data_IF_011072290640
#
_entry.id   IF_011072290640
#
_cell.length_a   1.000
_cell.length_b   1.000
_cell.length_c   1.000
_cell.angle_alpha   90.00
_cell.angle_beta   90.00
_cell.angle_gamma   90.00
#
_symmetry.space_group_name_H-M   'P 1'
#
loop_
_entity.id
_entity.type
_entity.pdbx_description
1 polymer ?
#
# COMPACT_ATOMS: atom_id res chain seq x y z
N UNK A 1 14.97 -7.95 -7.52
CA UNK A 1 13.74 -8.21 -7.03
C UNK A 1 12.51 -9.25 -7.67
N UNK A 2 11.83 -9.22 -6.84
CA UNK A 2 10.90 -11.13 -6.91
C UNK A 2 9.55 -10.88 -7.20
N UNK A 3 9.09 -11.04 -8.38
CA UNK A 3 7.69 -11.07 -8.16
C UNK A 3 6.75 -12.40 -8.36
N UNK A 4 5.88 -12.50 -7.52
CA UNK A 4 5.12 -14.35 -7.74
C UNK A 4 3.72 -13.65 -7.93
N UNK A 5 2.57 -14.10 -8.56
CA UNK A 5 1.42 -14.33 -8.80
C UNK A 5 1.50 -15.38 -8.30
N UNK A 6 0.25 -15.40 -7.31
CA UNK A 6 -0.51 -16.66 -6.65
C UNK A 6 -1.73 -17.27 -6.87
N UNK A 7 -2.05 -18.47 -6.82
CA UNK A 7 -3.27 -19.01 -7.49
C UNK A 7 -4.69 -18.12 -6.72
N UNK A 8 -4.65 -16.91 -6.12
CA UNK A 8 -5.80 -16.80 -5.24
C UNK A 8 -5.25 -14.63 -6.28
N UNK A 9 -4.75 -14.63 -7.66
CA UNK A 9 -4.71 -13.54 -8.19
C UNK A 9 -3.75 -12.87 -7.66
N UNK A 10 -3.34 -12.57 -6.33
CA UNK A 10 -2.32 -12.00 -5.80
C UNK A 10 -0.82 -11.43 -6.13
N UNK A 11 -0.84 -10.46 -6.40
CA UNK A 11 1.31 -10.26 -6.35
C UNK A 11 1.87 -9.46 -5.54
N UNK A 12 2.77 -10.83 -5.60
CA UNK A 12 3.60 -10.45 -3.89
C UNK A 12 4.95 -9.90 -4.56
N UNK A 13 5.16 -8.58 -4.23
CA UNK A 13 6.57 -8.40 -4.85
C UNK A 13 7.34 -7.99 -3.94
N UNK A 14 8.63 -8.82 -3.83
CA UNK A 14 9.56 -8.35 -2.68
C UNK A 14 11.06 -7.79 -3.15
N UNK A 15 11.20 -6.89 -2.83
CA UNK A 15 12.33 -5.88 -3.24
C UNK A 15 13.37 -5.73 -2.00
N UNK A 16 14.60 -5.11 -2.16
CA UNK A 16 15.20 -4.78 -1.01
C UNK A 16 15.79 -2.89 -1.72
N UNK A 17 14.86 -2.89 -2.38
CA UNK A 17 15.15 -1.36 -3.52
C UNK A 17 13.71 -1.21 -3.67
N UNK A 18 13.43 0.31 -4.39
CA UNK A 18 12.34 1.10 -4.70
C UNK A 18 11.64 -0.23 -5.92
N UNK A 19 10.29 -0.32 -5.77
CA UNK A 19 9.41 -0.77 -6.67
C UNK A 19 8.67 0.13 -7.34
N UNK A 20 8.71 -0.06 -8.65
CA UNK A 20 7.25 1.01 -9.15
C UNK A 20 6.33 0.69 -10.01
N UNK A 21 4.79 0.38 -9.71
CA UNK A 21 4.02 0.22 -9.88
C UNK A 21 3.06 0.56 -11.23
N UNK A 22 2.75 0.40 -12.02
CA UNK A 22 1.68 1.18 -12.74
C UNK A 22 0.24 0.38 -12.35
N UNK A 23 -0.56 0.85 -11.63
CA UNK A 23 -1.97 0.47 -11.43
C UNK A 23 -2.59 1.38 -12.11
N UNK A 24 -3.80 0.94 -13.23
CA UNK A 24 -4.92 2.18 -14.39
C UNK A 24 -5.91 2.34 -13.38
N UNK A 25 -6.21 1.99 -12.13
CA UNK A 25 -7.54 2.27 -11.19
C UNK A 25 -7.50 2.19 -9.91
N UNK A 26 -7.45 2.28 -8.83
CA UNK A 26 -7.72 2.09 -7.29
C UNK A 26 -8.58 2.29 -6.76
N UNK A 27 -9.60 1.01 -6.90
CA UNK A 27 -11.25 1.19 -6.60
C UNK A 27 -11.17 1.05 -4.95
N UNK A 28 -10.06 0.89 -3.82
CA UNK A 28 -10.11 0.28 -2.69
C UNK A 28 -8.64 0.14 -2.05
N UNK A 29 -8.34 0.56 -0.94
CA UNK A 29 -7.18 0.69 -0.03
C UNK A 29 -7.37 0.23 1.36
N UNK A 30 -7.02 -0.99 1.88
CA UNK A 30 -6.93 -1.26 2.70
C UNK A 30 -6.22 -1.42 3.68
N UNK A 31 -6.08 -1.36 5.14
CA UNK A 31 -4.85 -1.82 5.89
C UNK A 31 -5.32 -2.58 7.08
N UNK A 32 -4.83 -3.97 7.03
CA UNK A 32 -5.18 -4.95 7.63
C UNK A 32 -4.99 -5.18 8.76
N UNK A 33 -4.67 -4.22 9.85
CA UNK A 33 -4.67 -4.17 11.36
C UNK A 33 -4.21 -2.78 11.78
N UNK A 34 -5.27 -2.22 12.22
CA UNK A 34 -5.30 -0.47 12.33
C UNK A 34 -4.38 -0.63 14.07
N UNK A 35 -4.02 -1.74 14.86
CA UNK A 35 -3.38 -1.54 15.91
C UNK A 35 -2.12 -1.30 15.67
N UNK A 36 -1.24 -1.76 14.22
CA UNK A 36 -0.38 -1.57 14.54
C UNK A 36 0.29 -0.13 13.50
N UNK A 37 -1.04 0.90 13.45
CA UNK A 37 -0.90 2.30 12.80
C UNK A 37 -0.40 2.81 14.54
N UNK A 38 0.37 3.89 13.93
CA UNK A 38 1.25 4.86 15.26
C UNK A 38 0.63 5.96 14.60
N UNK A 39 1.01 6.27 13.45
CA UNK A 39 0.04 7.96 12.43
C UNK A 39 -0.54 7.42 11.46
N UNK A 40 -1.76 8.24 11.45
CA UNK A 40 -2.40 7.92 9.90
C UNK A 40 -2.90 9.32 10.20
N UNK A 41 -2.44 9.98 8.65
CA UNK A 41 -2.59 11.15 8.27
C UNK A 41 -3.45 11.17 6.78
N UNK A 42 -4.80 11.95 6.40
CA UNK A 42 -5.20 12.44 5.33
C UNK A 42 -4.85 13.85 4.89
N UNK A 43 -4.36 13.78 4.19
CA UNK A 43 -4.32 15.78 3.65
C UNK A 43 -4.69 15.55 2.24
N UNK A 44 -5.92 16.56 2.09
CA UNK A 44 -6.66 16.65 0.77
C UNK A 44 -5.71 17.81 0.03
N UNK A 45 -5.54 17.80 -1.17
CA UNK A 45 -4.94 18.58 -2.03
C UNK A 45 -5.71 18.85 -2.96
N UNK A 46 -5.70 20.06 -3.72
CA UNK A 46 -6.78 20.47 -5.23
C UNK A 46 -6.18 19.47 -6.38
N UNK A 47 -7.59 18.65 -6.10
CA UNK A 47 -7.95 17.14 -7.14
C UNK A 47 -7.62 16.34 -6.66
N UNK A 48 -6.88 16.08 -5.60
CA UNK A 48 -6.35 14.76 -4.66
C UNK A 48 -6.46 14.42 -3.48
N UNK A 49 -6.28 13.14 -3.34
CA UNK A 49 -6.27 13.16 -2.05
C UNK A 49 -4.81 12.50 -1.49
N UNK A 50 -4.43 12.91 -0.47
CA UNK A 50 -2.80 11.75 0.30
C UNK A 50 -3.54 11.51 1.64
N UNK A 51 -2.66 9.94 1.33
CA UNK A 51 -2.15 9.58 2.93
C UNK A 51 -0.65 8.95 3.33
N UNK A 52 -1.00 9.34 4.38
CA UNK A 52 0.27 9.24 5.43
C UNK A 52 0.09 8.04 6.29
N UNK A 53 0.62 6.77 6.23
CA UNK A 53 0.70 5.71 7.44
C UNK A 53 2.36 5.40 7.77
N UNK A 54 2.05 5.23 8.87
CA UNK A 54 3.25 5.24 10.22
C UNK A 54 3.09 4.13 10.78
N UNK A 55 3.52 3.07 10.64
CA UNK A 55 3.04 1.86 11.61
C UNK A 55 3.99 1.33 12.39
N UNK A 56 4.27 0.79 13.95
CA UNK A 56 4.42 0.85 15.34
C UNK A 56 5.86 0.11 14.72
N UNK A 57 6.22 -0.52 14.01
CA UNK A 57 7.63 -0.98 13.63
C UNK A 57 8.26 -0.44 12.55
N UNK A 58 8.04 0.77 12.74
CA UNK A 58 8.61 1.46 11.78
C UNK A 58 8.42 1.78 10.19
N UNK A 59 7.38 0.99 9.85
CA UNK A 59 7.16 0.64 8.34
C UNK A 59 6.28 1.96 7.86
N UNK A 60 6.09 2.45 6.84
CA UNK A 60 5.59 3.90 6.25
C UNK A 60 5.12 3.90 4.72
N UNK A 61 3.88 4.16 4.89
CA UNK A 61 3.31 4.38 3.24
C UNK A 61 3.11 5.60 2.87
N UNK A 62 3.30 5.95 1.34
CA UNK A 62 2.88 7.47 1.12
C UNK A 62 1.84 7.31 -0.26
N UNK A 63 0.69 7.35 -0.20
CA UNK A 63 0.27 7.04 -1.51
C UNK A 63 -1.21 8.24 -1.37
N UNK A 64 -1.10 8.71 -2.75
CA UNK A 64 -1.87 9.79 -3.29
C UNK A 64 -2.75 9.21 -4.26
N UNK A 65 -3.80 10.01 -4.60
CA UNK A 65 -4.89 9.53 -5.76
C UNK A 65 -5.68 10.32 -6.19
N UNK A 66 -6.08 10.89 -7.39
CA UNK A 66 -7.15 11.65 -7.50
C UNK A 66 -8.75 11.62 -7.57
N UNK A 67 -9.19 12.23 -7.93
CA UNK A 67 -11.32 12.21 -7.99
C UNK A 67 -11.58 10.81 -9.64
N UNK A 68 -10.16 10.69 -10.03
CA UNK A 68 -11.08 9.23 -11.07
C UNK A 68 -10.54 8.22 -10.44
N UNK A 69 -9.78 8.22 -9.06
CA UNK A 69 -8.84 7.06 -8.74
C UNK A 69 -7.63 6.46 -9.37
N UNK A 70 -7.33 7.36 -10.06
CA UNK A 70 -5.81 7.54 -10.93
C UNK A 70 -4.59 7.38 -9.72
N UNK A 71 -3.98 6.56 -9.50
CA UNK A 71 -2.82 6.97 -8.74
C UNK A 71 -1.39 7.62 -8.90
N UNK A 72 -0.91 8.66 -8.11
CA UNK A 72 -0.89 9.88 -8.29
C UNK A 72 1.00 9.55 -7.57
N UNK A 73 1.05 8.95 -6.06
CA UNK A 73 2.18 8.54 -5.79
C UNK A 73 1.52 7.30 -4.80
N UNK A 74 2.90 6.16 -4.84
CA UNK A 74 2.97 5.26 -4.19
C UNK A 74 4.36 4.68 -3.57
N UNK A 75 4.60 4.68 -2.53
CA UNK A 75 5.72 4.49 -2.04
C UNK A 75 5.88 4.07 -0.55
N UNK A 76 6.22 2.27 -0.49
CA UNK A 76 5.74 1.80 0.60
C UNK A 76 6.79 1.44 0.84
N UNK A 77 7.97 1.55 2.84
CA UNK A 77 8.97 0.89 3.17
C UNK A 77 8.58 0.35 4.43
N UNK A 78 9.41 -0.99 4.57
CA UNK A 78 8.89 -1.70 5.91
C UNK A 78 7.39 -2.09 6.24
N UNK A 79 6.90 -2.19 4.94
CA UNK A 79 5.42 -2.61 4.89
C UNK A 79 5.28 -3.99 3.48
N UNK A 80 4.11 -4.83 4.06
CA UNK A 80 3.90 -5.78 3.16
C UNK A 80 2.60 -4.64 2.48
N UNK A 81 2.70 -5.64 1.09
CA UNK A 81 1.65 -4.76 0.01
C UNK A 81 1.14 -5.29 -0.58
N UNK A 82 -0.41 -5.87 -0.94
CA UNK A 82 -0.78 -6.91 -1.37
C UNK A 82 -1.55 -5.82 -2.70
N UNK A 83 -1.73 -6.88 -4.07
CA UNK A 83 -2.49 -6.11 -5.16
C UNK A 83 -3.50 -7.05 -5.47
N UNK A 84 -5.01 -6.88 -5.25
CA UNK A 84 -5.98 -7.94 -5.67
C UNK A 84 -6.94 -7.18 -6.83
N UNK A 85 -6.58 -7.90 -7.69
CA UNK A 85 -7.05 -8.34 -9.06
C UNK A 85 -6.89 -6.67 -9.39
N UNK A 86 -5.74 -6.29 -9.78
CA UNK A 86 -5.16 -5.35 -10.25
C UNK A 86 -5.50 -3.53 -9.92
N UNK A 87 -6.81 -3.45 -8.88
CA UNK A 87 -7.58 -2.56 -8.28
C UNK A 87 -7.57 -2.14 -6.72
N UNK A 88 -7.33 -3.43 -5.87
CA UNK A 88 -7.20 -3.63 -4.54
C UNK A 88 -6.25 -3.54 -4.02
N UNK A 89 -5.62 -2.40 -3.27
CA UNK A 89 -4.41 -2.23 -2.71
C UNK A 89 -4.48 -2.69 -0.75
N UNK A 90 -3.92 -3.60 -0.46
CA UNK A 90 -3.89 -3.97 1.28
C UNK A 90 -2.74 -3.55 1.37
N UNK A 91 -2.09 -3.16 2.92
CA UNK A 91 -0.95 -2.91 3.72
C UNK A 91 -1.07 -3.31 4.62
N UNK A 92 -0.27 -4.09 4.99
CA UNK A 92 0.44 -4.41 6.31
C UNK A 92 1.38 -4.22 7.12
N UNK A 93 1.53 -4.28 8.47
CA UNK A 93 2.94 -4.21 8.84
C UNK A 93 3.59 -5.47 9.01
N UNK A 94 5.18 -5.22 8.53
CA UNK A 94 5.86 -6.67 8.06
C UNK A 94 5.79 -7.44 9.64
N UNK A 95 5.34 -7.09 11.16
CA UNK A 95 4.67 -8.10 12.05
C UNK A 95 4.72 -8.72 11.68
N UNK A 96 5.40 -10.18 11.19
CA UNK A 96 4.78 -11.44 11.50
C UNK A 96 4.16 -11.32 12.84
N UNK A 97 2.64 -11.22 13.55
CA UNK A 97 2.33 -12.10 14.03
C UNK A 97 2.09 -13.41 13.56
N UNK A 98 3.40 -14.24 14.47
CA UNK A 98 3.81 -15.90 14.43
C UNK A 98 2.02 -16.01 15.77
N UNK A 99 1.56 -16.92 15.04
CA UNK A 99 0.34 -17.26 16.43
C UNK A 99 1.35 -18.47 17.23
#
# INVERSE_FOLDING_TARGET
MTMHEDCDGILHVRTRTTAVLALDEIKSIGIENMLDIRSYTITPIVGSVSHFIRFLDGGEVRLAYNAQGCLLEFSAQGVAVEIQDGNRLTMASLRRGCP
#
